data_IF_757398987510
#
_entry.id   IF_757398987510
#
_cell.length_a   1.000
_cell.length_b   1.000
_cell.length_c   1.000
_cell.angle_alpha   90.00
_cell.angle_beta   90.00
_cell.angle_gamma   90.00
#
_symmetry.space_group_name_H-M   'P 1'
#
loop_
_entity.id
_entity.type
_entity.pdbx_description
1 polymer ?
#
# COMPACT_ATOMS: atom_id res chain seq x y z
N UNK A 1 3.49 9.65 25.01
CA UNK A 1 3.86 8.90 23.71
C UNK A 1 5.47 9.22 24.37
N UNK A 2 6.45 8.28 24.52
CA UNK A 2 7.73 8.23 24.50
C UNK A 2 8.37 8.86 23.63
N UNK A 3 8.87 9.87 23.43
CA UNK A 3 9.54 10.73 22.07
C UNK A 3 10.55 9.66 21.26
N UNK A 4 9.61 10.23 19.85
CA UNK A 4 10.48 9.66 18.49
C UNK A 4 11.48 10.56 18.33
N UNK A 5 12.71 10.06 18.27
CA UNK A 5 14.13 10.37 18.02
C UNK A 5 13.64 11.20 16.64
N UNK A 6 13.83 12.51 16.01
CA UNK A 6 13.44 12.82 14.92
C UNK A 6 14.82 12.06 13.52
N UNK A 7 14.82 11.63 13.20
CA UNK A 7 16.21 11.13 12.45
C UNK A 7 16.57 13.34 11.48
N UNK A 8 17.65 12.84 12.17
CA UNK A 8 18.45 14.23 11.50
C UNK A 8 18.02 14.54 9.74
N UNK A 9 18.17 14.00 8.94
CA UNK A 9 17.57 13.94 7.39
C UNK A 9 16.33 14.60 7.14
N UNK A 10 15.65 13.92 8.39
CA UNK A 10 14.25 14.67 8.42
C UNK A 10 13.96 16.14 8.20
N UNK A 11 15.40 16.68 9.48
CA UNK A 11 15.31 17.90 9.87
C UNK A 11 15.76 18.68 9.00
N UNK A 12 16.63 18.65 8.05
CA UNK A 12 17.58 19.05 7.00
C UNK A 12 16.54 18.68 6.15
N UNK A 13 15.73 17.92 5.54
CA UNK A 13 14.68 18.28 4.44
C UNK A 13 13.17 19.05 4.78
N UNK A 14 13.23 19.08 6.31
CA UNK A 14 12.46 20.36 6.61
C UNK A 14 12.77 21.93 6.56
N UNK A 15 13.97 21.46 6.15
CA UNK A 15 14.87 23.50 6.28
C UNK A 15 15.26 23.81 7.32
N UNK A 16 15.62 22.53 8.68
CA UNK A 16 16.39 22.74 9.65
C UNK A 16 15.13 22.74 10.95
N UNK A 17 13.64 22.39 10.60
CA UNK A 17 13.29 22.51 11.77
C UNK A 17 11.92 20.95 11.43
N UNK A 18 12.22 20.50 12.87
CA UNK A 18 11.33 19.38 13.37
C UNK A 18 10.26 19.18 12.60
N UNK A 19 9.84 18.23 11.74
CA UNK A 19 9.04 17.87 10.82
C UNK A 19 7.19 17.15 11.48
N UNK A 20 6.57 16.70 10.66
CA UNK A 20 5.08 16.09 11.52
C UNK A 20 5.52 14.67 11.31
N UNK A 21 5.07 14.04 12.83
CA UNK A 21 5.36 12.80 12.47
C UNK A 21 3.58 11.91 11.78
N UNK A 22 4.02 11.67 10.77
CA UNK A 22 2.47 11.38 10.26
C UNK A 22 1.99 9.62 10.40
N UNK A 23 3.41 8.65 10.30
CA UNK A 23 2.71 7.39 11.08
C UNK A 23 4.01 6.65 11.50
N UNK A 24 4.50 5.56 12.28
CA UNK A 24 5.13 5.35 12.50
C UNK A 24 4.62 3.67 12.49
N UNK A 25 5.67 2.57 11.42
CA UNK A 25 4.93 1.16 11.70
C UNK A 25 5.70 0.42 12.49
N UNK A 26 5.13 -0.86 12.55
CA UNK A 26 5.36 -2.18 13.72
C UNK A 26 7.22 -2.40 13.96
N UNK A 27 7.73 -1.74 12.72
CA UNK A 27 9.10 -2.14 12.30
C UNK A 27 10.19 -0.95 12.58
N UNK A 28 9.52 0.05 13.42
CA UNK A 28 10.02 1.47 13.28
C UNK A 28 10.63 2.19 12.62
N UNK A 29 9.77 1.73 11.25
CA UNK A 29 9.93 2.81 10.11
C UNK A 29 8.97 4.13 10.39
N UNK A 30 9.45 5.34 10.09
CA UNK A 30 8.28 6.34 10.32
C UNK A 30 8.67 7.24 8.55
N UNK A 31 7.07 7.54 9.08
CA UNK A 31 7.13 8.19 7.85
C UNK A 31 6.53 10.04 8.53
N UNK A 32 7.05 10.96 7.84
CA UNK A 32 6.78 12.66 8.27
C UNK A 32 6.74 13.02 7.10
N UNK A 33 5.64 14.24 7.48
CA UNK A 33 5.49 15.50 6.67
C UNK A 33 6.03 16.41 6.37
N UNK A 34 7.39 16.39 5.89
CA UNK A 34 8.11 17.26 5.47
C UNK A 34 7.74 18.42 4.22
N UNK A 35 8.93 19.75 3.80
CA UNK A 35 8.60 20.96 3.25
C UNK A 35 7.87 20.33 2.18
N UNK A 36 8.43 19.97 1.54
CA UNK A 36 8.30 18.89 -0.48
C UNK A 36 7.46 17.95 -0.27
N UNK A 37 7.29 17.42 0.72
CA UNK A 37 6.10 16.15 0.23
C UNK A 37 6.58 15.38 1.77
N UNK A 38 6.39 13.76 1.64
CA UNK A 38 5.99 12.28 2.44
C UNK A 38 8.08 12.10 2.29
N UNK A 39 8.22 11.94 3.40
CA UNK A 39 9.53 11.56 3.78
C UNK A 39 9.07 10.34 4.88
N UNK A 40 9.66 8.80 4.06
CA UNK A 40 9.98 7.54 4.62
C UNK A 40 10.98 7.43 5.06
N UNK A 41 11.48 6.98 6.71
CA UNK A 41 12.27 6.36 7.08
C UNK A 41 12.68 5.10 7.76
N UNK A 42 13.49 4.07 7.12
CA UNK A 42 13.57 3.24 7.90
C UNK A 42 14.85 2.84 8.71
N UNK A 43 15.19 2.20 9.47
CA UNK A 43 16.23 1.66 9.87
C UNK A 43 16.57 0.70 9.38
N UNK A 44 18.02 0.22 9.19
CA UNK A 44 18.57 -0.57 8.54
C UNK A 44 18.11 -2.11 9.78
N UNK A 45 17.99 -2.15 10.79
CA UNK A 45 17.76 -2.98 11.74
C UNK A 45 16.44 -3.14 12.03
N UNK A 46 15.42 -2.92 10.84
CA UNK A 46 14.24 -3.51 10.65
C UNK A 46 14.05 -4.48 9.29
N UNK A 47 14.78 -4.42 8.31
CA UNK A 47 15.07 -5.39 7.47
C UNK A 47 13.99 -4.64 6.11
N UNK A 48 13.16 -3.78 6.53
CA UNK A 48 12.83 -3.00 4.77
C UNK A 48 13.53 -2.40 4.05
N UNK A 49 13.35 -2.48 3.29
CA UNK A 49 14.15 -2.45 1.93
C UNK A 49 13.05 -1.37 1.07
N UNK A 50 13.79 0.21 1.69
CA UNK A 50 13.02 1.31 0.74
C UNK A 50 13.27 1.01 -0.88
N UNK A 51 14.34 0.54 -0.92
CA UNK A 51 15.07 0.30 -2.59
C UNK A 51 13.66 -0.49 -3.65
N UNK A 52 12.98 -1.32 -3.06
CA UNK A 52 12.16 -2.08 -3.24
C UNK A 52 10.91 -1.26 -3.50
N UNK A 53 10.36 0.00 -2.93
CA UNK A 53 9.74 0.47 -2.92
C UNK A 53 9.45 1.82 -4.45
N UNK A 54 10.85 2.08 -4.15
CA UNK A 54 11.32 2.88 -4.90
C UNK A 54 11.38 2.23 -6.42
N UNK A 55 11.67 0.85 -6.71
CA UNK A 55 11.90 0.44 -7.80
C UNK A 55 10.11 0.27 -8.55
N UNK A 56 9.06 -0.09 -7.24
CA UNK A 56 7.48 -0.17 -7.81
C UNK A 56 7.13 1.26 -8.37
N UNK A 57 7.58 2.39 -7.66
CA UNK A 57 6.80 3.71 -7.44
C UNK A 57 7.51 4.41 -8.97
N UNK A 58 8.90 3.79 -9.58
CA UNK A 58 9.57 4.21 -10.55
C UNK A 58 9.05 3.22 -12.17
N UNK A 59 8.88 2.04 -11.63
CA UNK A 59 7.82 1.48 -12.44
C UNK A 59 6.66 1.84 -13.11
N UNK A 60 5.62 2.06 -12.00
CA UNK A 60 4.52 2.62 -12.16
C UNK A 60 3.92 4.17 -12.16
N UNK A 61 5.62 4.95 -12.80
CA UNK A 61 5.21 6.04 -12.79
C UNK A 61 5.01 6.50 -14.43
N UNK A 62 3.90 7.12 -14.72
CA UNK A 62 3.30 7.19 -16.18
C UNK A 62 2.00 5.83 -16.23
N UNK A 63 2.19 5.29 -15.69
CA UNK A 63 1.30 3.99 -15.50
C UNK A 63 0.16 3.67 -14.83
N UNK A 64 0.41 4.01 -13.65
CA UNK A 64 -0.48 4.26 -12.64
C UNK A 64 -0.37 5.42 -11.69
N UNK A 65 -1.55 6.32 -10.75
CA UNK A 65 -1.22 7.12 -10.34
C UNK A 65 -0.67 6.37 -9.01
N UNK A 66 0.72 6.96 -8.91
CA UNK A 66 1.35 7.01 -7.37
C UNK A 66 2.28 8.45 -7.12
N UNK A 67 2.87 8.61 -6.28
CA UNK A 67 4.09 9.60 -5.60
C UNK A 67 5.34 9.47 -6.68
N UNK A 68 5.38 10.74 -6.95
CA UNK A 68 6.84 10.77 -7.62
C UNK A 68 7.95 11.00 -6.87
N UNK A 69 8.78 10.04 -6.68
CA UNK A 69 9.95 9.70 -6.16
C UNK A 69 10.99 11.48 -6.39
N UNK A 70 11.22 12.25 -5.21
CA UNK A 70 11.74 13.40 -5.07
C UNK A 70 13.65 13.21 -4.79
N UNK A 71 14.05 12.73 -3.89
CA UNK A 71 15.07 12.06 -3.68
C UNK A 71 14.69 10.38 -2.48
N UNK A 72 16.09 9.60 -2.61
CA UNK A 72 16.59 8.70 -2.05
C UNK A 72 17.68 8.68 -1.19
N UNK A 73 17.83 8.22 -0.31
CA UNK A 73 19.06 7.95 0.09
C UNK A 73 19.38 6.56 1.24
N UNK A 74 20.69 6.56 1.93
CA UNK A 74 20.92 5.60 2.67
C UNK A 74 22.24 6.00 3.52
N UNK A 75 22.30 5.85 4.70
CA UNK A 75 23.29 5.94 5.52
C UNK A 75 23.79 4.42 6.29
N UNK A 76 24.39 4.69 7.33
CA UNK A 76 24.93 3.56 8.14
C UNK A 76 23.65 3.20 8.95
N UNK A 77 22.53 3.65 9.03
CA UNK A 77 21.83 3.64 10.39
C UNK A 77 20.62 3.45 9.49
N UNK A 78 20.41 4.24 8.59
CA UNK A 78 19.06 3.79 7.53
C UNK A 78 18.93 4.22 6.58
N UNK A 79 17.68 3.94 5.46
CA UNK A 79 17.42 3.99 4.93
C UNK A 79 15.94 5.47 4.42
N UNK A 80 16.00 6.16 3.63
CA UNK A 80 15.10 6.92 3.10
C UNK A 80 14.64 7.14 1.65
N UNK A 81 13.30 7.41 1.75
CA UNK A 81 12.28 8.00 0.67
C UNK A 81 11.91 9.03 0.64
N UNK A 82 12.08 10.09 -0.18
CA UNK A 82 11.26 11.12 -0.35
C UNK A 82 10.11 11.35 -1.34
N UNK A 83 9.03 11.46 -1.41
CA UNK A 83 7.91 12.05 -2.51
C UNK A 83 6.98 12.65 -2.55
N UNK A 84 6.55 13.12 -3.56
CA UNK A 84 5.81 14.45 -3.71
C UNK A 84 4.24 14.55 -2.93
N UNK A 85 3.86 15.38 -2.80
CA UNK A 85 2.47 15.11 -2.14
C UNK A 85 1.58 14.77 -3.25
N UNK A 86 0.68 14.25 -3.30
CA UNK A 86 -0.39 14.29 -4.29
C UNK A 86 -1.57 14.68 -3.76
N UNK A 87 -2.54 15.38 -4.34
CA UNK A 87 -3.94 16.38 -4.09
C UNK A 87 -4.71 15.44 -4.00
N UNK A 88 -4.95 14.76 -2.42
CA UNK A 88 -6.37 13.87 -1.69
C UNK A 88 -5.80 13.71 -0.35
N UNK A 89 -6.80 12.89 -0.06
CA UNK A 89 -6.42 12.18 1.56
C UNK A 89 -6.90 10.99 1.63
N UNK A 90 -6.23 10.53 2.45
CA UNK A 90 -6.56 8.92 2.51
C UNK A 90 -8.18 8.47 2.74
N UNK A 91 -8.41 7.10 2.10
CA UNK A 91 -9.62 6.91 2.33
C UNK A 91 -10.01 6.70 3.86
N UNK A 92 -8.54 6.86 4.92
CA UNK A 92 -9.07 6.73 6.50
C UNK A 92 -9.05 8.00 6.72
N UNK A 93 -9.02 8.89 6.41
CA UNK A 93 -9.19 10.53 7.06
C UNK A 93 -10.79 10.90 7.27
N UNK A 94 -10.77 11.86 7.92
CA UNK A 94 -12.33 11.76 9.07
C UNK A 94 -13.62 12.20 7.63
N UNK A 95 -13.34 12.94 7.08
CA UNK A 95 -14.43 12.97 5.49
C UNK A 95 -14.57 12.01 4.69
N UNK A 96 -13.60 10.85 4.86
CA UNK A 96 -14.32 9.69 4.04
C UNK A 96 -14.51 8.28 5.08
N UNK A 97 -14.10 8.45 6.34
CA UNK A 97 -14.71 7.56 7.44
C UNK A 97 -16.02 7.97 7.24
N UNK A 98 -16.58 9.16 7.60
CA UNK A 98 -17.89 9.54 7.47
C UNK A 98 -18.73 9.04 6.49
N UNK A 99 -18.21 9.22 4.88
CA UNK A 99 -18.65 8.57 3.32
C UNK A 99 -18.18 7.22 3.35
N UNK A 100 -18.70 6.09 3.90
CA UNK A 100 -17.78 4.64 3.54
C UNK A 100 -18.27 3.96 2.82
N UNK A 101 -19.56 4.25 1.84
CA UNK A 101 -19.84 3.97 0.38
C UNK A 101 -18.97 4.30 -0.54
N UNK A 102 -18.92 5.70 -0.96
CA UNK A 102 -17.93 6.50 -1.35
C UNK A 102 -16.07 6.07 -1.25
N UNK A 103 -15.85 5.85 -0.13
CA UNK A 103 -14.69 5.24 -0.19
C UNK A 103 -13.87 3.65 -0.70
N UNK A 104 -15.16 3.48 -0.22
CA UNK A 104 -14.99 1.96 -0.84
C UNK A 104 -15.19 1.72 -2.29
N UNK A 105 -16.14 2.19 -2.63
CA UNK A 105 -16.07 2.45 -4.35
C UNK A 105 -14.82 3.25 -4.89
N UNK A 106 -13.94 3.74 -4.37
CA UNK A 106 -12.64 4.49 -4.29
C UNK A 106 -11.55 3.60 -4.88
N UNK A 107 -11.47 2.81 -3.51
CA UNK A 107 -10.87 1.46 -3.01
C UNK A 107 -11.04 0.35 -4.34
N UNK A 108 -12.35 0.16 -4.46
CA UNK A 108 -12.41 -1.14 -6.16
C UNK A 108 -11.91 -0.18 -6.95
N UNK A 109 -11.81 1.21 -7.11
CA UNK A 109 -11.92 1.82 -8.35
C UNK A 109 -10.16 1.46 -9.02
N UNK A 110 -9.70 1.74 -7.47
CA UNK A 110 -7.94 1.90 -7.34
C UNK A 110 -7.66 0.61 -7.83
N UNK A 111 -8.63 -0.69 -7.20
CA UNK A 111 -7.63 -2.00 -7.26
C UNK A 111 -8.38 -2.42 -9.07
N UNK A 112 -9.13 -2.33 -9.56
CA UNK A 112 -9.77 -2.58 -10.88
C UNK A 112 -8.45 -1.77 -11.59
N UNK A 113 -7.82 -0.15 -10.98
CA UNK A 113 -6.72 -0.08 -12.21
C UNK A 113 -5.46 -0.56 -12.42
N UNK A 114 -5.23 -1.20 -11.09
CA UNK A 114 -4.06 -1.22 -10.96
C UNK A 114 -3.80 -3.28 -11.28
N UNK A 115 -4.52 -3.58 -11.18
CA UNK A 115 -5.28 -4.75 -11.81
C UNK A 115 -5.20 -5.19 -13.58
N UNK A 116 -5.84 -4.06 -13.93
CA UNK A 116 -5.73 -3.57 -15.64
C UNK A 116 -4.74 -3.58 -15.91
N UNK A 117 -3.19 -3.35 -15.26
CA UNK A 117 -1.63 -3.29 -15.63
C UNK A 117 -1.20 -4.49 -16.45
N UNK A 118 -0.31 -4.60 -17.72
CA UNK A 118 -0.17 -5.75 -18.63
C UNK A 118 0.81 -5.91 -17.87
N UNK A 119 0.36 -7.60 -17.66
CA UNK A 119 1.27 -8.35 -16.58
C UNK A 119 2.93 -8.52 -17.28
N UNK A 120 2.60 -8.80 -18.21
CA UNK A 120 4.01 -8.65 -19.49
C UNK A 120 4.52 -7.69 -19.36
N UNK A 121 4.55 -6.64 -19.09
CA UNK A 121 5.31 -5.35 -18.77
C UNK A 121 6.20 -5.32 -17.04
N UNK A 122 5.47 -5.92 -16.63
CA UNK A 122 6.09 -5.86 -14.99
C UNK A 122 7.88 -6.62 -15.28
N UNK A 123 8.27 -6.08 -14.75
CA UNK A 123 10.09 -6.37 -14.55
C UNK A 123 9.99 -8.08 -13.77
N UNK A 124 10.85 -8.68 -14.45
CA UNK A 124 11.13 -10.07 -13.63
C UNK A 124 11.72 -9.45 -12.09
N UNK A 125 12.46 -8.42 -11.99
CA UNK A 125 13.45 -8.35 -11.00
C UNK A 125 11.80 -7.91 -9.58
N UNK A 126 10.42 -7.48 -10.19
CA UNK A 126 9.54 -6.62 -9.21
C UNK A 126 8.18 -8.27 -9.16
N UNK A 127 8.99 -9.36 -9.62
CA UNK A 127 8.16 -10.64 -9.55
C UNK A 127 8.67 -11.77 -8.11
N UNK A 128 7.82 -12.36 -7.67
CA UNK A 128 7.65 -13.59 -6.85
C UNK A 128 8.87 -13.42 -5.65
N UNK A 129 8.82 -11.88 -5.19
CA UNK A 129 9.98 -11.54 -3.53
C UNK A 129 8.70 -10.82 -3.02
N UNK A 130 6.91 -10.92 -3.29
CA UNK A 130 6.02 -10.72 -2.21
C UNK A 130 5.11 -11.75 -1.16
N UNK A 131 4.61 -11.03 -0.11
CA UNK A 131 4.51 -12.10 0.68
C UNK A 131 2.80 -13.03 0.14
N UNK A 132 2.18 -12.53 -0.77
CA UNK A 132 1.50 -13.40 -1.86
C UNK A 132 2.57 -14.62 -2.21
N UNK A 133 3.42 -14.93 -2.59
CA UNK A 133 4.06 -15.36 -2.90
C UNK A 133 4.49 -17.25 -2.54
N UNK A 134 4.65 -16.85 -1.42
CA UNK A 134 4.88 -17.56 -0.22
C UNK A 134 3.90 -18.42 0.07
N UNK A 135 4.26 -19.93 0.01
CA UNK A 135 3.48 -20.87 0.05
C UNK A 135 4.20 -22.07 1.82
N UNK A 136 3.82 -21.21 2.82
CA UNK A 136 3.43 -22.44 4.18
C UNK A 136 2.95 -22.95 3.76
N UNK A 137 3.04 -23.86 4.41
CA UNK A 137 3.36 -25.79 4.64
C UNK A 137 1.46 -25.78 5.67
N UNK A 138 1.59 -24.54 6.38
CA UNK A 138 0.20 -24.41 7.68
C UNK A 138 -1.03 -24.03 7.11
N UNK A 139 -0.73 -23.83 5.84
CA UNK A 139 -2.16 -23.05 5.16
C UNK A 139 -2.50 -24.39 3.83
N UNK A 140 -1.98 -25.39 3.94
CA UNK A 140 -1.91 -26.26 2.86
C UNK A 140 -1.51 -25.96 0.95
N UNK A 141 -2.51 -26.48 0.37
CA UNK A 141 -2.08 -26.22 -1.39
C UNK A 141 -3.01 -24.66 -1.83
N UNK A 142 -2.12 -23.46 -1.61
CA UNK A 142 -2.84 -22.48 -2.52
C UNK A 142 -3.89 -22.52 -3.42
N UNK A 143 -5.22 -22.14 -3.58
CA UNK A 143 -5.56 -22.47 -4.75
C UNK A 143 -5.33 -21.95 -5.75
N UNK A 144 -5.65 -22.83 -7.05
CA UNK A 144 -5.17 -22.49 -8.13
C UNK A 144 -5.57 -21.28 -9.26
N UNK A 145 -4.07 -20.44 -9.46
CA UNK A 145 -4.35 -19.31 -10.05
C UNK A 145 -5.34 -19.17 -11.59
N UNK A 146 -6.16 -18.23 -11.40
CA UNK A 146 -7.02 -18.16 -12.57
C UNK A 146 -6.28 -17.31 -13.73
N UNK A 147 -6.12 -16.17 -13.37
CA UNK A 147 -5.74 -15.11 -13.92
C UNK A 147 -4.53 -14.30 -13.46
N UNK A 148 -3.03 -14.47 -13.71
CA UNK A 148 -2.37 -13.19 -12.85
C UNK A 148 -2.85 -11.95 -13.28
N UNK A 149 -2.85 -11.11 -11.84
CA UNK A 149 -2.69 -9.55 -12.33
C UNK A 149 -1.76 -8.76 -11.43
N UNK A 150 -1.57 -7.34 -12.09
CA UNK A 150 -0.41 -6.78 -11.35
C UNK A 150 -1.26 -6.17 -9.87
N UNK A 151 -0.75 -6.74 -8.38
CA UNK A 151 -1.35 -6.93 -7.66
C UNK A 151 -0.62 -5.96 -6.60
N UNK A 152 -1.10 -5.26 -5.96
CA UNK A 152 -0.87 -3.70 -5.17
C UNK A 152 -0.24 -4.58 -3.85
N UNK A 153 -0.08 -5.37 -3.16
CA UNK A 153 0.10 -6.29 -2.17
C UNK A 153 -0.10 -5.55 -1.04
N UNK A 154 -0.58 -4.47 -0.83
CA UNK A 154 -0.75 -3.98 0.58
C UNK A 154 -1.86 -3.14 0.46
N UNK A 155 -2.84 -3.60 0.16
CA UNK A 155 -4.25 -3.15 -0.56
C UNK A 155 -5.12 -2.46 0.88
N UNK A 156 -4.62 -1.98 1.47
CA UNK A 156 -4.88 -1.78 2.96
C UNK A 156 -5.72 -0.11 2.27
N UNK A 157 -6.86 0.17 3.29
CA UNK A 157 -7.59 1.24 2.80
C UNK A 157 -7.17 2.84 2.85
N UNK A 158 -6.18 2.86 3.74
CA UNK A 158 -5.21 4.03 4.02
C UNK A 158 -4.32 4.34 2.93
N UNK A 159 -4.09 3.02 2.19
CA UNK A 159 -3.12 3.18 1.01
C UNK A 159 -3.95 3.45 -0.67
N UNK A 160 -5.00 3.99 -0.20
CA UNK A 160 -6.16 4.50 -1.18
C UNK A 160 -5.99 6.14 -1.30
N UNK A 161 -5.39 6.75 -2.10
CA UNK A 161 -5.72 8.25 -1.74
C UNK A 161 -7.03 9.14 -2.81
N UNK A 162 -7.67 10.06 -2.31
CA UNK A 162 -9.41 9.76 -2.35
C UNK A 162 -9.51 11.51 -3.20
N UNK A 163 -9.44 12.07 -4.56
CA UNK A 163 -9.68 13.59 -4.35
C UNK A 163 -10.89 13.99 -3.81
N UNK A 164 -10.90 15.35 -3.76
CA UNK A 164 -12.17 16.27 -2.86
C UNK A 164 -13.18 15.77 -4.12
N UNK A 165 -13.13 15.31 -5.60
CA UNK A 165 -14.37 14.94 -6.15
C UNK A 165 -14.82 13.66 -5.71
N UNK A 166 -14.52 13.10 -4.86
CA UNK A 166 -14.86 11.72 -4.12
C UNK A 166 -14.22 10.45 -4.57
N UNK A 167 -13.73 10.84 -6.56
CA UNK A 167 -12.89 9.36 -7.04
C UNK A 167 -11.37 9.35 -6.71
N UNK A 168 -11.14 7.97 -6.30
CA UNK A 168 -9.88 7.53 -6.46
C UNK A 168 -8.78 8.37 -7.66
N UNK A 169 -7.25 8.74 -6.57
CA UNK A 169 -7.04 9.46 -7.88
C UNK A 169 -5.65 9.13 -7.59
N UNK A 170 -5.21 7.96 -6.46
CA UNK A 170 -3.37 7.63 -6.27
C UNK A 170 -3.55 6.48 -5.65
N UNK A 171 -2.54 5.36 -5.83
CA UNK A 171 -2.12 4.93 -4.56
C UNK A 171 -0.75 4.81 -3.92
N UNK A 172 -0.70 4.56 -3.01
CA UNK A 172 0.33 4.65 -2.29
C UNK A 172 1.35 3.35 -1.43
N UNK A 173 2.80 3.20 -0.96
CA UNK A 173 2.49 2.00 -0.37
C UNK A 173 3.01 0.71 -1.20
N UNK A 174 3.66 1.03 -2.32
CA UNK A 174 3.68 0.02 -3.31
C UNK A 174 4.70 -0.97 -3.04
N UNK A 175 5.32 -0.98 -1.94
CA UNK A 175 6.38 -1.74 -1.40
C UNK A 175 6.17 -2.83 -1.46
N UNK A 176 5.46 -3.79 -2.24
CA UNK A 176 4.61 -5.06 -2.04
C UNK A 176 4.12 -5.80 -3.47
N UNK A 177 4.08 -4.76 -4.24
CA UNK A 177 3.49 -4.54 -5.73
C UNK A 177 4.58 -5.87 -6.21
N UNK A 178 3.33 -6.90 -7.17
CA UNK A 178 3.95 -7.82 -7.37
C UNK A 178 3.10 -8.36 -8.60
N UNK A 179 3.15 -9.49 -9.51
CA UNK A 179 2.18 -10.21 -9.94
C UNK A 179 1.60 -11.39 -9.23
N UNK A 180 0.37 -11.35 -9.16
CA UNK A 180 -0.37 -12.57 -8.21
C UNK A 180 -1.90 -12.93 -8.62
N UNK A 181 -2.25 -13.21 -7.68
CA UNK A 181 -3.82 -13.46 -7.39
C UNK A 181 -4.25 -11.90 -7.32
N UNK A 182 -5.30 -11.76 -7.87
CA UNK A 182 -6.12 -10.58 -7.26
C UNK A 182 -7.20 -10.48 -6.10
N UNK A 183 -7.16 -12.06 -5.48
CA UNK A 183 -7.74 -11.80 -4.53
C UNK A 183 -6.54 -11.83 -3.03
N UNK A 184 -5.30 -11.69 -3.73
CA UNK A 184 -4.39 -11.16 -2.35
C UNK A 184 -4.90 -9.83 -1.77
N UNK A 185 -4.98 -8.83 -3.01
CA UNK A 185 -5.45 -7.52 -2.92
C UNK A 185 -6.95 -7.65 -2.38
N UNK A 186 -7.69 -7.85 -2.27
CA UNK A 186 -9.32 -8.14 -2.41
C UNK A 186 -9.55 -8.36 -0.91
N UNK A 187 -9.02 -9.71 -0.64
CA UNK A 187 -9.11 -10.38 0.91
C UNK A 187 -8.50 -9.20 1.84
N UNK A 188 -7.18 -8.77 1.83
CA UNK A 188 -6.46 -7.56 2.65
C UNK A 188 -7.50 -6.09 2.56
N UNK A 189 -7.92 -5.71 1.29
CA UNK A 189 -8.74 -4.75 1.34
C UNK A 189 -10.22 -5.43 2.18
N UNK A 190 -10.67 -6.04 1.80
CA UNK A 190 -12.08 -6.30 2.86
C UNK A 190 -12.02 -6.41 4.31
N UNK A 191 -10.78 -6.91 4.71
CA UNK A 191 -10.21 -6.70 6.52
C UNK A 191 -10.14 -5.39 6.68
N UNK A 192 -9.38 -4.53 5.82
CA UNK A 192 -9.03 -3.13 5.94
C UNK A 192 -10.32 -2.89 6.30
N UNK A 193 -11.34 -2.54 5.46
CA UNK A 193 -12.72 -1.93 5.49
C UNK A 193 -13.30 -2.56 6.56
N UNK A 194 -12.78 -3.66 7.36
CA UNK A 194 -13.78 -3.82 8.51
C UNK A 194 -13.04 -3.33 9.57
N UNK A 195 -11.61 -2.92 9.50
CA UNK A 195 -11.29 -2.13 10.62
C UNK A 195 -11.75 -0.64 10.72
N UNK A 196 -11.66 0.08 9.49
CA UNK A 196 -11.51 1.20 9.58
C UNK A 196 -13.03 1.91 9.55
N UNK A 197 -14.30 0.91 8.98
CA UNK A 197 -15.59 1.26 8.65
C UNK A 197 -16.16 0.44 9.47
N UNK A 198 -16.13 -0.50 10.05
CA UNK A 198 -16.91 -1.42 10.60
C UNK A 198 -17.12 -2.72 9.40
N UNK A 199 -18.04 -3.53 9.87
CA UNK A 199 -18.37 -4.44 9.21
C UNK A 199 -19.40 -4.46 8.17
N UNK A 200 -19.61 -5.43 6.77
CA UNK A 200 -20.16 -5.68 5.88
C UNK A 200 -20.46 -4.44 4.85
N UNK A 201 -18.75 -4.16 4.85
CA UNK A 201 -18.41 -3.82 3.32
C UNK A 201 -17.93 -4.33 1.85
N UNK A 202 -17.53 -5.71 2.75
CA UNK A 202 -16.97 -6.72 1.86
C UNK A 202 -17.78 -6.95 0.38
N UNK A 203 -19.31 -7.08 0.78
CA UNK A 203 -19.96 -7.51 -0.61
C UNK A 203 -19.98 -6.15 -1.48
N UNK A 204 -20.22 -4.95 -0.72
CA UNK A 204 -20.21 -3.81 -1.80
C UNK A 204 -18.93 -3.57 -2.91
N UNK A 205 -17.35 -3.58 -2.15
CA UNK A 205 -16.31 -3.69 -2.56
C UNK A 205 -16.11 -4.51 -3.56
N UNK A 206 -16.48 -6.20 -2.97
CA UNK A 206 -16.87 -7.32 -4.82
C UNK A 206 -17.68 -6.74 -5.43
N UNK A 207 -18.74 -6.12 -5.75
CA UNK A 207 -19.63 -5.82 -6.32
C UNK A 207 -19.17 -4.68 -7.42
N UNK A 208 -18.75 -3.54 -6.76
CA UNK A 208 -17.86 -2.37 -6.89
C UNK A 208 -16.53 -2.94 -7.77
N UNK A 209 -15.95 -3.59 -7.51
CA UNK A 209 -14.79 -4.47 -8.15
C UNK A 209 -15.09 -5.27 -9.76
N UNK A 210 -15.97 -5.57 -9.52
CA UNK A 210 -16.98 -6.58 -10.87
C UNK A 210 -16.59 -8.12 -10.65
N UNK A 211 -16.27 -8.91 -9.36
CA UNK A 211 -16.18 -10.24 -9.62
C UNK A 211 -17.11 -10.68 -8.76
N UNK A 212 -17.82 -12.13 -8.53
CA UNK A 212 -18.59 -12.90 -7.61
C UNK A 212 -17.44 -13.05 -6.25
N UNK A 213 -18.24 -13.22 -5.33
CA UNK A 213 -17.63 -13.74 -3.94
C UNK A 213 -16.82 -15.39 -4.52
N UNK A 214 -15.76 -15.30 -3.72
CA UNK A 214 -14.77 -16.66 -3.47
C UNK A 214 -14.50 -16.52 -2.14
N UNK A 215 -15.03 -17.44 -1.16
CA UNK A 215 -14.46 -17.77 -0.04
C UNK A 215 -13.48 -18.38 0.31
N UNK A 216 -13.22 -19.85 -0.49
CA UNK A 216 -11.62 -20.47 -0.34
C UNK A 216 -10.68 -19.26 -0.86
N UNK A 217 -10.82 -18.58 -1.56
CA UNK A 217 -9.73 -18.04 -2.19
C UNK A 217 -8.94 -16.60 -1.21
N UNK A 218 -10.50 -15.89 -0.49
CA UNK A 218 -10.88 -15.08 0.14
C UNK A 218 -9.94 -15.40 1.69
N UNK A 219 -10.46 -16.36 2.57
CA UNK A 219 -9.76 -17.25 3.07
C UNK A 219 -8.85 -17.15 3.43
N UNK A 220 -8.07 -17.91 2.23
CA UNK A 220 -6.59 -18.51 1.94
C UNK A 220 -5.91 -17.16 1.69
N UNK A 221 -6.02 -16.18 1.41
CA UNK A 221 -4.85 -14.93 1.37
C UNK A 221 -5.50 -13.99 2.54
N UNK A 222 -6.21 -13.95 3.08
CA UNK A 222 -6.76 -13.49 4.72
C UNK A 222 -5.77 -14.17 5.78
N UNK A 223 -5.40 -15.58 5.79
CA UNK A 223 -4.82 -16.35 6.38
C UNK A 223 -3.36 -16.22 6.47
N UNK A 224 -3.03 -16.48 4.95
CA UNK A 224 -1.12 -16.15 4.47
C UNK A 224 -0.85 -14.47 4.61
N UNK A 225 -1.55 -13.35 4.72
CA UNK A 225 -1.72 -12.19 5.03
C UNK A 225 -1.07 -11.90 6.54
N UNK A 226 -2.22 -13.06 7.19
CA UNK A 226 -2.10 -12.60 8.84
C UNK A 226 -0.95 -13.32 9.65
N UNK A 227 0.02 -14.12 8.55
CA UNK A 227 0.70 -14.73 9.14
C UNK A 227 2.31 -13.99 8.86
N UNK A 228 1.94 -12.80 8.12
CA UNK A 228 3.23 -11.90 7.96
C UNK A 228 2.68 -10.29 8.95
N UNK A 229 1.56 -10.11 9.23
CA UNK A 229 0.95 -9.22 9.68
C UNK A 229 1.95 -8.82 11.42
#
# INVERSE_FOLDING_TARGET
MAGVRVPEVAIALNGGVAPELVWRNQLDGLTFRVRDGYLKWNPRASGVDLGREAARLEWLAGRHPVPRILERGEDAEAQWLLTAPIEGASAVAPEWIARPEEAVRAIAAALRAVHALSVAEVPAALRGDSWFDRRPAALGAAPALDEPVVVHGDACAPNTLIGSDGRWCASVDVGDLGVGDRWADLAVAAVSLGWNYGEGWGPLLLREYGIEPDEERAQYYRELWGLEA
#
